data_IF_799414570090
#
_entry.id   IF_799414570090
#
_cell.length_a   1.000
_cell.length_b   1.000
_cell.length_c   1.000
_cell.angle_alpha   90.00
_cell.angle_beta   90.00
_cell.angle_gamma   90.00
#
_symmetry.space_group_name_H-M   'P 1'
#
loop_
_entity.id
_entity.type
_entity.pdbx_description
1 polymer ?
#
# COMPACT_ATOMS: atom_id res chain seq x y z
N UNK A 1 3.77 -19.42 23.24
CA UNK A 1 4.62 -18.68 21.67
C UNK A 1 3.82 -17.53 21.19
N UNK A 2 4.82 -16.16 21.72
CA UNK A 2 4.32 -14.92 21.74
C UNK A 2 4.73 -14.64 20.58
N UNK A 3 4.40 -13.51 19.53
CA UNK A 3 4.28 -12.89 18.72
C UNK A 3 3.09 -12.13 18.04
N UNK A 4 2.82 -11.02 19.22
CA UNK A 4 1.53 -10.22 19.16
C UNK A 4 2.40 -9.04 17.98
N UNK A 5 2.16 -9.32 16.86
CA UNK A 5 2.45 -8.21 15.92
C UNK A 5 0.69 -6.98 16.28
N UNK A 6 1.15 -6.11 17.03
CA UNK A 6 0.29 -4.64 17.42
C UNK A 6 1.39 -3.61 16.59
N UNK A 7 1.27 -3.24 15.33
CA UNK A 7 1.39 -2.09 14.88
C UNK A 7 0.01 -1.60 14.02
N UNK A 8 -0.78 -0.67 15.35
CA UNK A 8 -0.40 0.74 15.06
C UNK A 8 -0.65 1.56 14.02
N UNK A 9 -2.02 1.81 14.05
CA UNK A 9 -2.60 3.00 12.63
C UNK A 9 -3.82 2.66 12.55
N UNK A 10 -4.62 3.15 13.70
CA UNK A 10 -6.47 3.56 13.40
C UNK A 10 -6.19 5.12 13.18
N UNK A 11 -5.91 5.49 12.15
CA UNK A 11 -6.22 7.73 11.97
C UNK A 11 -6.42 7.30 10.82
N UNK A 12 -8.09 7.95 11.32
CA UNK A 12 -8.72 8.63 10.22
C UNK A 12 -9.18 8.28 8.94
N UNK A 13 -10.80 8.02 9.56
CA UNK A 13 -12.05 8.16 7.73
C UNK A 13 -12.09 9.43 7.28
N UNK A 14 -11.17 9.90 6.25
CA UNK A 14 -11.61 10.48 5.64
C UNK A 14 -10.75 10.68 3.99
N UNK A 15 -11.50 10.62 3.43
CA UNK A 15 -10.92 10.42 1.82
C UNK A 15 -9.46 9.63 1.90
N UNK A 16 -9.14 8.43 1.88
CA UNK A 16 -8.56 7.72 1.06
C UNK A 16 -7.14 8.38 0.56
N UNK A 17 -6.00 9.07 1.14
CA UNK A 17 -5.36 9.90 0.40
C UNK A 17 -4.73 8.57 -0.27
N UNK A 18 -3.62 9.29 -1.57
CA UNK A 18 -2.97 8.26 -2.22
C UNK A 18 -1.98 7.64 -1.58
N UNK A 19 -1.22 8.16 -0.98
CA UNK A 19 -0.48 7.83 0.10
C UNK A 19 -1.14 6.70 1.20
N UNK A 20 -2.29 6.58 1.82
CA UNK A 20 -2.93 5.53 2.66
C UNK A 20 -3.47 4.02 1.76
N UNK A 21 -3.57 4.36 0.33
CA UNK A 21 -3.76 3.74 -0.39
C UNK A 21 -2.11 2.63 -0.67
N UNK A 22 -1.46 3.59 -0.71
CA UNK A 22 -0.36 2.93 -1.63
C UNK A 22 0.48 2.07 0.08
N UNK A 23 0.16 2.69 1.24
CA UNK A 23 0.64 2.15 2.57
C UNK A 23 0.07 0.93 2.83
N UNK A 24 -1.43 0.98 1.85
CA UNK A 24 -1.83 -0.40 2.29
C UNK A 24 -1.51 -1.15 1.37
N UNK A 25 -1.58 -1.09 0.18
CA UNK A 25 -0.82 -1.95 -1.10
C UNK A 25 0.77 -2.92 -0.56
N UNK A 26 1.24 -1.63 -0.33
CA UNK A 26 2.64 -2.01 0.09
C UNK A 26 2.61 -2.92 1.28
N UNK A 27 2.00 -3.18 2.43
CA UNK A 27 1.65 -3.64 3.55
C UNK A 27 1.14 -5.30 2.95
N UNK A 28 0.34 -5.14 1.61
CA UNK A 28 -0.45 -6.20 1.66
C UNK A 28 0.60 -7.43 0.42
N UNK A 29 1.48 -6.72 -0.25
CA UNK A 29 2.76 -7.40 -1.13
C UNK A 29 3.86 -7.50 -0.19
N UNK A 30 3.96 -6.92 1.27
CA UNK A 30 5.12 -7.67 2.29
C UNK A 30 4.18 -8.77 2.88
N UNK A 31 3.16 -8.95 3.07
CA UNK A 31 2.34 -10.48 3.63
C UNK A 31 2.61 -11.52 2.45
N UNK A 32 2.11 -10.69 0.91
CA UNK A 32 2.38 -11.72 0.00
C UNK A 32 3.96 -12.25 -0.43
N UNK A 33 4.60 -11.52 0.08
CA UNK A 33 5.66 -11.33 -0.03
C UNK A 33 6.37 -12.66 1.32
N UNK A 34 6.06 -13.24 1.92
CA UNK A 34 6.79 -13.94 3.02
C UNK A 34 6.83 -12.90 3.78
N UNK A 35 6.64 -11.92 4.56
CA UNK A 35 7.47 -11.02 5.35
C UNK A 35 9.18 -11.38 5.21
N UNK A 36 9.60 -11.02 4.01
CA UNK A 36 11.27 -10.65 4.17
C UNK A 36 11.26 -9.18 4.32
N UNK A 37 12.61 -9.74 5.43
CA UNK A 37 12.61 -7.90 5.50
C UNK A 37 14.16 -7.55 4.00
N UNK A 38 13.90 -6.64 4.13
CA UNK A 38 15.10 -5.62 2.84
C UNK A 38 14.27 -5.50 1.73
N UNK A 39 12.83 -5.89 1.42
CA UNK A 39 11.84 -5.69 0.49
C UNK A 39 10.82 -4.72 0.82
N UNK A 40 11.00 -3.78 1.63
CA UNK A 40 9.83 -3.19 2.70
C UNK A 40 10.03 -1.30 1.80
N UNK A 41 11.47 -1.50 0.38
CA UNK A 41 10.61 -0.55 0.08
C UNK A 41 10.72 -0.48 -1.48
N UNK A 42 10.84 -1.54 -1.71
CA UNK A 42 10.60 -2.19 -2.93
C UNK A 42 9.19 -2.62 -3.26
N UNK A 43 8.33 -3.20 -2.26
CA UNK A 43 6.74 -3.16 -2.45
C UNK A 43 5.98 -2.04 -2.19
N UNK A 44 6.73 -0.80 -1.63
CA UNK A 44 6.52 0.97 -1.29
C UNK A 44 6.59 1.18 -3.03
N UNK A 45 7.20 1.15 -3.25
CA UNK A 45 7.91 1.23 -4.76
C UNK A 45 6.51 1.18 -5.53
N UNK A 46 6.67 -0.83 -5.59
CA UNK A 46 5.85 -1.58 -6.22
C UNK A 46 4.24 -0.68 -6.16
N UNK A 47 2.86 -0.78 -4.90
CA UNK A 47 2.48 -0.01 -4.38
C UNK A 47 1.86 1.59 -5.11
N UNK A 48 2.75 2.21 -4.86
CA UNK A 48 2.72 3.83 -5.59
C UNK A 48 2.76 3.33 -6.95
N UNK A 49 3.55 2.69 -8.03
CA UNK A 49 3.33 2.27 -9.67
C UNK A 49 1.96 1.78 -9.27
N UNK A 50 1.61 0.99 -8.74
CA UNK A 50 0.18 0.21 -8.93
C UNK A 50 -0.95 1.50 -9.22
N UNK A 51 -0.82 1.87 -7.90
CA UNK A 51 -1.94 3.39 -7.84
C UNK A 51 -2.20 4.48 -8.74
N UNK A 52 -0.60 4.99 -9.28
CA UNK A 52 -0.47 5.80 -9.85
C UNK A 52 -0.88 5.83 -11.40
N UNK A 53 -0.60 4.37 -11.75
CA UNK A 53 -1.10 3.64 -12.99
C UNK A 53 -3.02 3.31 -13.32
N UNK A 54 -3.62 3.22 -11.88
CA UNK A 54 -4.91 3.14 -11.63
C UNK A 54 -5.40 4.53 -11.97
N UNK A 55 -4.94 5.43 -10.92
CA UNK A 55 -5.28 6.64 -11.29
C UNK A 55 -5.24 7.84 -12.45
N UNK A 56 -3.91 7.21 -13.33
CA UNK A 56 -3.78 7.42 -14.67
C UNK A 56 -4.76 6.85 -16.03
N UNK A 57 -5.47 5.52 -15.43
CA UNK A 57 -6.35 4.97 -16.30
C UNK A 57 -7.90 5.35 -16.21
N UNK A 58 -7.71 6.01 -14.82
CA UNK A 58 -9.39 6.63 -14.78
C UNK A 58 -9.08 8.36 -15.37
N UNK A 59 -8.15 8.91 -15.45
CA UNK A 59 -8.55 10.00 -16.24
C UNK A 59 -8.01 10.23 -17.62
N UNK A 60 -8.55 8.62 -18.33
CA UNK A 60 -8.32 8.56 -19.52
C UNK A 60 -9.81 7.79 -20.26
N UNK A 61 -10.96 7.69 -19.24
CA UNK A 61 -12.21 7.57 -19.53
C UNK A 61 -12.99 8.82 -19.83
N UNK A 62 -12.73 10.08 -20.00
CA UNK A 62 -13.62 11.14 -20.41
C UNK A 62 -13.12 11.94 -21.28
N UNK A 63 -13.28 11.17 -22.76
CA UNK A 63 -13.03 12.23 -24.04
C UNK A 63 -13.91 11.18 -25.02
#
# INVERSE_FOLDING_TARGET
MAKQNKAAGTSAVTVESMEDQIRSLAYQLYCEGGYQNGCELAHWLQAEQQILTRGKGQLRRVA
#
